data_IF_516764654822
#
_entry.id   IF_516764654822
#
_cell.length_a   1.000
_cell.length_b   1.000
_cell.length_c   1.000
_cell.angle_alpha   90.00
_cell.angle_beta   90.00
_cell.angle_gamma   90.00
#
_symmetry.space_group_name_H-M   'P 1'
#
loop_
_entity.id
_entity.type
_entity.pdbx_description
1 polymer ?
#
# COMPACT_ATOMS: atom_id res chain seq x y z
N UNK A 1 39.06 15.09 7.16
CA UNK A 1 38.21 14.03 6.44
C UNK A 1 36.44 14.14 7.23
N UNK A 2 36.40 13.55 6.45
CA UNK A 2 34.45 13.48 6.65
C UNK A 2 34.30 12.52 7.00
N UNK A 3 33.87 12.54 8.44
CA UNK A 3 33.08 12.02 9.05
C UNK A 3 31.19 11.56 8.49
N UNK A 4 31.17 10.60 7.64
CA UNK A 4 29.97 10.37 7.29
C UNK A 4 28.86 9.62 8.26
N UNK A 5 27.97 10.05 8.81
CA UNK A 5 27.18 9.46 9.82
C UNK A 5 26.61 8.75 8.97
N UNK A 6 26.86 7.02 9.42
CA UNK A 6 25.98 6.17 8.84
C UNK A 6 24.25 6.45 9.07
N UNK A 7 23.54 5.98 7.77
CA UNK A 7 22.26 5.50 7.43
C UNK A 7 21.39 5.16 8.97
N UNK A 8 20.65 5.31 8.44
CA UNK A 8 19.22 3.82 9.77
C UNK A 8 19.92 2.55 9.31
N UNK A 9 19.91 2.84 7.41
CA UNK A 9 19.31 1.28 7.03
C UNK A 9 21.25 0.35 7.12
N UNK A 10 21.78 1.22 6.71
CA UNK A 10 23.28 0.83 6.97
C UNK A 10 23.21 0.61 8.65
N UNK A 11 22.95 1.33 9.34
CA UNK A 11 23.18 0.63 10.77
C UNK A 11 21.75 -0.55 11.18
N UNK A 12 20.95 -0.58 10.43
CA UNK A 12 20.51 -1.87 11.05
C UNK A 12 20.91 -3.18 10.22
N UNK A 13 21.37 -2.65 8.88
CA UNK A 13 21.87 -3.75 8.52
C UNK A 13 23.41 -4.24 8.97
N UNK A 14 24.09 -3.62 9.48
CA UNK A 14 25.26 -3.68 10.13
C UNK A 14 25.18 -4.53 11.28
N UNK A 15 23.86 -4.36 12.22
CA UNK A 15 23.70 -4.85 13.33
C UNK A 15 22.82 -6.29 13.00
N UNK A 16 22.41 -6.60 11.87
CA UNK A 16 21.49 -8.03 11.63
C UNK A 16 22.74 -8.66 10.89
N UNK A 17 23.71 -8.48 9.78
CA UNK A 17 25.39 -8.81 9.41
C UNK A 17 26.01 -9.44 11.11
N UNK A 18 25.63 -8.36 12.01
CA UNK A 18 26.64 -8.75 13.75
C UNK A 18 25.69 -10.08 14.28
N UNK A 19 24.47 -9.78 14.16
CA UNK A 19 23.94 -11.11 14.82
C UNK A 19 23.77 -12.21 14.12
N UNK A 20 24.13 -12.66 12.65
CA UNK A 20 23.99 -13.89 11.95
C UNK A 20 25.62 -13.97 12.10
N UNK A 21 26.76 -13.36 11.95
CA UNK A 21 28.31 -13.88 12.74
C UNK A 21 28.42 -14.49 13.76
N UNK A 22 27.80 -13.89 14.63
CA UNK A 22 27.69 -14.64 16.13
C UNK A 22 26.81 -16.19 15.64
N UNK A 23 25.82 -16.38 15.32
CA UNK A 23 24.76 -17.02 15.39
C UNK A 23 25.80 -18.11 14.67
N UNK A 24 26.48 -17.85 13.54
CA UNK A 24 27.30 -18.88 12.93
C UNK A 24 28.74 -19.13 13.17
N UNK A 25 28.97 -18.82 14.39
CA UNK A 25 30.55 -18.93 15.22
C UNK A 25 31.41 -18.14 14.47
N UNK A 26 31.38 -17.36 13.51
CA UNK A 26 32.12 -16.63 13.08
C UNK A 26 32.82 -15.10 13.54
N UNK A 27 33.72 -14.95 13.22
CA UNK A 27 34.68 -13.57 14.21
C UNK A 27 33.69 -12.22 13.85
N UNK A 28 33.72 -11.37 14.14
CA UNK A 28 33.51 -9.99 14.24
C UNK A 28 34.03 -8.99 12.85
N UNK A 29 35.25 -9.88 12.64
CA UNK A 29 36.08 -8.95 11.73
C UNK A 29 36.35 -9.94 10.09
N UNK A 30 35.75 -11.23 10.36
CA UNK A 30 35.66 -12.40 9.56
C UNK A 30 36.00 -11.14 7.92
N UNK A 31 37.16 -12.29 7.35
CA UNK A 31 36.98 -11.73 5.75
C UNK A 31 35.62 -12.06 4.94
N UNK A 32 35.36 -12.10 3.64
CA UNK A 32 34.95 -12.35 2.45
C UNK A 32 35.25 -13.87 2.03
N UNK A 33 36.91 -13.87 2.18
CA UNK A 33 36.51 -15.72 1.66
C UNK A 33 36.85 -16.48 2.61
N UNK A 34 36.16 -16.43 4.16
CA UNK A 34 35.88 -17.22 4.97
C UNK A 34 34.65 -17.50 5.25
N UNK A 35 34.13 -16.62 5.06
CA UNK A 35 32.74 -15.84 4.86
C UNK A 35 32.06 -17.08 3.97
N UNK A 36 32.43 -16.95 2.56
CA UNK A 36 32.44 -17.60 1.58
C UNK A 36 32.97 -18.92 1.36
N UNK A 37 33.98 -19.67 1.92
CA UNK A 37 34.25 -21.00 2.36
C UNK A 37 33.05 -21.48 3.58
N UNK A 38 32.72 -20.63 4.50
CA UNK A 38 31.92 -21.35 5.99
C UNK A 38 30.44 -21.41 5.07
N UNK A 39 30.42 -20.90 3.66
CA UNK A 39 28.81 -21.14 2.70
C UNK A 39 29.15 -22.54 1.88
N UNK A 40 30.18 -22.91 1.61
CA UNK A 40 30.64 -23.78 0.68
C UNK A 40 30.69 -22.71 -0.87
N UNK A 41 30.65 -21.76 -0.95
CA UNK A 41 31.30 -21.17 -2.24
C UNK A 41 31.89 -20.46 -2.73
N UNK A 42 32.01 -20.52 -3.68
CA UNK A 42 33.02 -19.31 -4.35
C UNK A 42 32.55 -17.67 -3.96
N UNK A 43 33.94 -17.05 -3.87
CA UNK A 43 34.09 -15.56 -3.58
C UNK A 43 33.29 -14.50 -5.00
N UNK A 44 33.54 -15.51 -6.15
CA UNK A 44 32.55 -14.88 -6.99
C UNK A 44 31.25 -15.11 -7.52
N UNK A 45 31.06 -16.33 -6.50
CA UNK A 45 29.50 -16.30 -5.99
C UNK A 45 28.83 -15.89 -5.50
N UNK A 46 29.57 -15.95 -4.14
CA UNK A 46 29.60 -14.48 -3.18
C UNK A 46 29.15 -13.17 -3.28
N UNK A 47 29.97 -12.29 -4.14
CA UNK A 47 29.97 -11.06 -4.63
C UNK A 47 28.60 -10.79 -5.75
N UNK A 48 28.83 -11.99 -6.85
CA UNK A 48 27.83 -11.88 -7.26
C UNK A 48 25.66 -12.41 -6.54
N UNK A 49 26.22 -12.85 -5.84
CA UNK A 49 24.97 -13.09 -4.89
C UNK A 49 24.69 -11.26 -4.12
N UNK A 50 25.65 -10.78 -3.55
CA UNK A 50 25.25 -9.44 -2.61
C UNK A 50 25.30 -8.50 -3.99
N UNK A 51 25.68 -8.90 -5.01
CA UNK A 51 25.81 -7.31 -5.99
C UNK A 51 24.01 -7.34 -6.09
N UNK A 52 23.58 -8.63 -6.95
CA UNK A 52 22.37 -9.14 -7.29
C UNK A 52 21.09 -8.65 -5.99
N UNK A 53 21.80 -8.97 -4.59
CA UNK A 53 20.97 -8.41 -3.61
C UNK A 53 20.30 -7.17 -3.69
N UNK A 54 21.30 -5.93 -3.54
CA UNK A 54 22.00 -4.64 -3.94
C UNK A 54 20.45 -4.24 -4.98
N UNK A 55 20.73 -4.98 -6.30
CA UNK A 55 19.78 -5.16 -7.70
C UNK A 55 18.38 -4.69 -7.23
N UNK A 56 17.92 -6.11 -6.75
CA UNK A 56 16.76 -6.47 -6.15
C UNK A 56 15.96 -5.41 -5.44
N UNK A 57 16.74 -4.57 -4.54
CA UNK A 57 16.38 -3.89 -3.24
C UNK A 57 15.91 -2.27 -4.36
N UNK A 58 16.78 -2.27 -5.42
CA UNK A 58 16.88 -1.02 -5.70
C UNK A 58 15.77 -1.39 -6.76
N UNK A 59 15.55 -2.15 -7.62
CA UNK A 59 14.38 -2.68 -8.33
C UNK A 59 13.16 -2.71 -7.86
N UNK A 60 12.81 -2.84 -6.22
CA UNK A 60 11.83 -3.05 -5.65
C UNK A 60 11.27 -1.91 -5.33
N UNK A 61 12.47 -0.83 -5.08
CA UNK A 61 11.90 0.81 -4.51
C UNK A 61 11.40 0.91 -5.51
N UNK A 62 12.00 1.19 -6.83
CA UNK A 62 11.55 1.84 -7.88
C UNK A 62 10.62 0.94 -8.47
N UNK A 63 10.09 0.15 -7.85
CA UNK A 63 8.54 -0.62 -8.37
C UNK A 63 7.30 -0.04 -7.46
N UNK A 64 7.82 0.14 -6.23
CA UNK A 64 7.49 0.60 -5.10
C UNK A 64 6.81 2.35 -5.17
N UNK A 65 8.11 3.03 -5.77
CA UNK A 65 7.64 4.85 -5.97
C UNK A 65 6.68 4.43 -7.18
N UNK A 66 6.52 3.66 -8.62
CA UNK A 66 5.76 3.73 -9.34
C UNK A 66 4.69 3.04 -8.78
N UNK A 67 4.14 2.23 -7.73
CA UNK A 67 2.89 1.97 -7.76
C UNK A 67 2.03 3.58 -7.03
N UNK A 68 3.49 3.91 -5.83
CA UNK A 68 2.83 5.06 -5.26
C UNK A 68 2.24 6.22 -5.79
N UNK A 69 3.10 6.29 -6.65
CA UNK A 69 2.67 7.63 -7.74
C UNK A 69 1.52 7.62 -8.21
N UNK A 70 1.06 5.88 -8.90
CA UNK A 70 -0.19 5.81 -9.54
C UNK A 70 -0.81 5.85 -8.35
N UNK A 71 -1.14 5.92 -7.46
CA UNK A 71 -2.16 5.35 -6.56
C UNK A 71 -2.68 6.69 -6.15
N UNK A 72 -1.30 7.55 -6.06
CA UNK A 72 -1.90 9.16 -5.56
C UNK A 72 -2.70 9.61 -6.66
N UNK A 73 -2.61 9.69 -8.33
CA UNK A 73 -3.31 10.02 -9.18
C UNK A 73 -4.47 9.57 -8.97
N UNK A 74 -5.07 8.21 -9.10
CA UNK A 74 -6.48 7.74 -8.57
C UNK A 74 -6.71 8.06 -7.79
N UNK A 75 -6.20 8.16 -6.63
CA UNK A 75 -6.97 8.57 -5.59
C UNK A 75 -7.59 10.20 -5.76
N UNK A 76 -6.58 10.48 -6.03
CA UNK A 76 -7.04 12.27 -6.62
C UNK A 76 -8.55 12.43 -7.62
N UNK A 77 -8.43 11.49 -8.46
CA UNK A 77 -9.45 11.23 -9.08
C UNK A 77 -10.44 10.91 -8.56
N UNK A 78 -10.38 9.50 -8.05
CA UNK A 78 -11.68 9.51 -7.24
C UNK A 78 -12.17 10.46 -5.95
N UNK A 79 -11.30 11.16 -5.48
CA UNK A 79 -12.26 12.23 -4.31
C UNK A 79 -12.48 13.24 -5.68
N UNK A 80 -12.27 13.49 -6.53
CA UNK A 80 -12.81 14.54 -7.37
C UNK A 80 -14.94 13.88 -7.70
N UNK A 81 -14.37 12.98 -8.07
CA UNK A 81 -15.61 11.88 -8.90
C UNK A 81 -16.48 11.86 -7.24
N UNK A 82 -15.74 11.41 -6.23
CA UNK A 82 -16.74 11.79 -4.91
C UNK A 82 -17.34 13.06 -5.14
N UNK A 83 -17.00 13.86 -4.65
CA UNK A 83 -17.06 15.06 -4.77
C UNK A 83 -18.24 15.52 -5.64
N UNK A 84 -18.62 15.08 -7.14
CA UNK A 84 -19.13 15.20 -7.93
C UNK A 84 -20.62 14.58 -7.63
N UNK A 85 -20.00 13.37 -7.22
CA UNK A 85 -21.64 12.68 -7.22
C UNK A 85 -22.30 12.92 -5.87
N UNK A 86 -21.33 13.52 -4.49
CA UNK A 86 -21.98 13.61 -3.64
C UNK A 86 -23.08 15.21 -3.65
N UNK A 87 -22.05 16.06 -3.99
CA UNK A 87 -23.01 17.13 -4.73
C UNK A 87 -24.40 16.79 -5.86
N UNK A 88 -24.80 15.97 -6.34
CA UNK A 88 -25.67 15.78 -7.24
C UNK A 88 -26.42 15.29 -5.85
N UNK A 89 -26.27 14.14 -5.64
CA UNK A 89 -27.14 13.43 -4.65
C UNK A 89 -27.52 14.47 -3.15
N UNK A 90 -26.68 15.24 -3.16
CA UNK A 90 -27.43 16.52 -2.16
C UNK A 90 -28.56 17.19 -2.62
N UNK A 91 -28.56 17.51 -3.75
CA UNK A 91 -29.19 18.04 -4.68
C UNK A 91 -30.22 17.52 -4.93
N UNK A 92 -30.19 16.20 -5.29
CA UNK A 92 -31.51 15.20 -5.45
C UNK A 92 -32.48 14.99 -4.45
N UNK A 93 -31.70 15.17 -3.02
CA UNK A 93 -32.34 15.12 -1.82
C UNK A 93 -33.15 16.37 -1.64
N UNK A 94 -32.73 17.20 -2.03
CA UNK A 94 -33.46 18.63 -1.68
C UNK A 94 -34.54 18.79 -2.10
N UNK A 95 -34.29 18.32 -3.80
CA UNK A 95 -35.47 18.05 -4.37
C UNK A 95 -36.96 17.40 -4.33
N UNK A 96 -36.19 16.21 -4.14
CA UNK A 96 -37.11 15.11 -3.20
C UNK A 96 -37.94 15.45 -1.89
N UNK A 97 -37.51 16.56 -1.02
CA UNK A 97 -37.94 17.38 -0.13
C UNK A 97 -38.43 18.07 -0.52
N UNK A 98 -38.36 19.05 -1.70
CA UNK A 98 -39.15 20.72 -2.12
C UNK A 98 -40.35 20.17 -2.53
N UNK A 99 -40.12 18.80 -3.21
CA UNK A 99 -40.93 18.17 -4.33
C UNK A 99 -42.30 17.02 -3.26
N UNK A 100 -42.03 17.10 -1.77
CA UNK A 100 -43.00 16.22 -0.92
C UNK A 100 -42.78 14.77 -1.57
N UNK A 101 -41.99 14.17 -2.40
CA UNK A 101 -42.67 13.16 -2.97
C UNK A 101 -42.30 12.22 -1.98
N UNK A 102 -41.78 11.93 -1.12
CA UNK A 102 -42.39 10.69 0.10
C UNK A 102 -43.93 11.43 0.41
N UNK A 103 -44.17 11.96 0.66
CA UNK A 103 -45.76 11.99 0.78
C UNK A 103 -46.41 11.57 -0.26
N UNK A 104 -46.60 12.12 -1.14
CA UNK A 104 -46.72 11.20 -2.56
C UNK A 104 -46.39 9.62 -3.05
N UNK A 105 -45.07 9.11 -2.63
CA UNK A 105 -45.06 7.93 -2.65
C UNK A 105 -46.29 6.94 -1.08
N UNK A 106 -46.11 7.66 -0.04
CA UNK A 106 -46.74 7.00 0.83
C UNK A 106 -48.56 7.36 0.81
N UNK A 107 -49.21 8.52 0.23
CA UNK A 107 -50.44 8.56 -0.27
C UNK A 107 -51.08 7.64 -1.50
N UNK A 108 -49.89 7.48 -2.73
CA UNK A 108 -49.99 6.26 -3.59
C UNK A 108 -50.04 4.80 -3.05
N UNK A 109 -49.00 4.30 -2.03
CA UNK A 109 -49.16 3.25 -1.39
C UNK A 109 -50.36 2.66 -0.71
N UNK A 110 -50.84 4.09 0.19
CA UNK A 110 -52.50 3.59 0.94
C UNK A 110 -53.25 3.96 -0.20
N UNK A 111 -53.56 4.71 -1.39
CA UNK A 111 -54.51 4.33 -2.51
C UNK A 111 -54.36 2.91 -2.71
N UNK A 112 -53.13 1.92 -3.63
CA UNK A 112 -52.39 0.77 -3.66
C UNK A 112 -53.49 -0.25 -2.56
N UNK A 113 -53.62 -0.05 -1.14
CA UNK A 113 -53.82 -1.30 -0.42
C UNK A 113 -55.34 -1.17 -0.43
N UNK A 114 -55.78 0.41 0.07
CA UNK A 114 -57.51 0.37 0.26
C UNK A 114 -58.02 -0.68 -1.63
N UNK A 115 -57.34 0.00 -3.00
CA UNK A 115 -58.20 -0.60 -3.83
C UNK A 115 -57.92 -2.27 -4.26
N UNK A 116 -56.65 -2.91 -3.03
CA UNK A 116 -56.78 -4.33 -2.95
C UNK A 116 -57.52 -5.02 -2.22
N UNK A 117 -58.23 -4.38 -0.62
CA UNK A 117 -59.42 -4.56 0.37
C UNK A 117 -60.93 -4.36 0.00
N UNK A 118 -60.89 -3.50 -0.95
CA UNK A 118 -62.41 -3.57 -1.83
C UNK A 118 -62.84 -4.13 -2.49
N UNK A 119 -61.89 -5.38 -2.51
CA UNK A 119 -62.03 -6.81 -3.83
C UNK A 119 -62.09 -7.81 -3.43
N UNK A 120 -61.96 -8.00 -1.92
CA UNK A 120 -62.39 -8.84 -1.30
C UNK A 120 -63.66 -8.94 -0.41
#
# INVERSE_FOLDING_TARGET
>A
MSSKELSRDEVTTLIRGRKILKARGLAKDVDVKTICEAAGISRKTGYQWADKLGQRYDDALKELQVKYDSFKVEHEELEKRYDDVRFENEGRKIAWEIHHIDELIAAKKNAAQSRKKGKR
#
